data_IF_379932917044
#
_entry.id   IF_379932917044
#
_cell.length_a   1.000
_cell.length_b   1.000
_cell.length_c   1.000
_cell.angle_alpha   90.00
_cell.angle_beta   90.00
_cell.angle_gamma   90.00
#
_symmetry.space_group_name_H-M   'P 1'
#
loop_
_entity.id
_entity.type
_entity.pdbx_description
1 polymer ?
#
# COMPACT_ATOMS: atom_id res chain seq x y z
N UNK A 1 -4.62 -4.87 14.20
CA UNK A 1 -3.47 -3.78 14.48
C UNK A 1 -2.22 -3.88 13.40
N UNK A 2 -1.99 -2.85 13.63
CA UNK A 2 -0.48 -2.16 12.32
C UNK A 2 0.51 -3.04 12.79
N UNK A 3 1.79 -3.15 11.99
CA UNK A 3 3.11 -3.69 12.26
C UNK A 3 3.93 -2.19 11.95
N UNK A 4 3.46 -1.37 11.69
CA UNK A 4 4.57 -0.23 11.27
C UNK A 4 3.97 0.71 11.12
N UNK A 5 4.71 1.96 12.17
CA UNK A 5 4.04 3.59 12.31
C UNK A 5 5.43 4.27 11.55
N UNK A 6 4.95 4.74 10.57
CA UNK A 6 6.00 6.45 10.51
C UNK A 6 5.45 7.45 11.70
N UNK A 7 6.51 8.02 12.41
CA UNK A 7 6.71 8.89 13.16
C UNK A 7 7.48 9.94 13.45
N UNK A 8 7.21 10.82 14.70
CA UNK A 8 7.95 11.87 15.24
C UNK A 8 8.02 12.20 16.78
N UNK A 9 9.54 11.94 17.01
CA UNK A 9 9.62 11.95 18.68
C UNK A 9 11.07 12.67 18.71
N UNK A 10 10.96 13.74 19.84
CA UNK A 10 12.24 14.29 20.30
C UNK A 10 12.93 14.58 19.16
N UNK A 11 12.90 14.99 18.21
CA UNK A 11 13.53 15.43 16.68
C UNK A 11 14.32 14.06 15.89
N UNK A 12 13.73 13.12 16.38
CA UNK A 12 14.06 11.50 15.60
C UNK A 12 12.93 11.62 14.51
N UNK A 13 13.35 11.31 13.52
CA UNK A 13 12.08 10.97 12.36
C UNK A 13 12.22 9.71 11.82
N UNK A 14 11.21 8.76 11.71
CA UNK A 14 11.44 7.58 11.03
C UNK A 14 10.41 6.72 10.76
N UNK A 15 10.54 5.56 10.56
CA UNK A 15 9.72 4.35 10.45
C UNK A 15 10.02 3.27 11.78
N UNK A 16 9.48 2.94 12.46
CA UNK A 16 9.32 1.48 13.16
C UNK A 16 8.34 0.34 13.69
N UNK A 17 9.01 -0.82 13.82
CA UNK A 17 8.03 -1.88 13.43
C UNK A 17 8.17 -2.55 14.81
N UNK A 18 6.89 -3.04 14.65
CA UNK A 18 6.27 -4.04 16.19
C UNK A 18 7.43 -4.79 16.56
N UNK A 19 7.92 -5.45 17.52
CA UNK A 19 9.06 -6.32 17.19
C UNK A 19 8.67 -7.45 18.68
N UNK A 20 8.31 -8.12 18.74
CA UNK A 20 7.54 -9.44 19.76
C UNK A 20 8.79 -9.48 20.98
N UNK A 21 10.24 -9.07 20.44
CA UNK A 21 11.33 -9.87 20.99
C UNK A 21 11.40 -8.29 22.19
N UNK A 22 10.97 -7.36 21.99
CA UNK A 22 11.49 -6.03 23.31
C UNK A 22 10.83 -6.34 24.14
N UNK A 23 10.01 -7.49 24.71
CA UNK A 23 9.41 -7.63 25.93
C UNK A 23 8.42 -6.95 26.26
N UNK A 24 7.85 -7.00 27.73
CA UNK A 24 7.32 -6.08 28.38
C UNK A 24 7.21 -4.83 28.51
N UNK A 25 6.35 -3.52 28.66
CA UNK A 25 6.51 -2.26 28.46
C UNK A 25 6.58 -1.37 27.45
N UNK A 26 6.15 -0.58 27.34
CA UNK A 26 6.74 0.53 26.10
C UNK A 26 7.77 1.22 26.32
N UNK A 27 8.45 0.26 25.08
CA UNK A 27 10.04 0.72 24.74
C UNK A 27 10.28 0.93 22.76
N UNK A 28 10.90 2.00 22.61
CA UNK A 28 11.17 2.25 21.97
C UNK A 28 12.53 2.40 20.86
N UNK A 29 13.18 1.53 19.76
CA UNK A 29 14.43 2.23 19.44
C UNK A 29 14.21 2.61 18.26
N UNK A 30 15.20 3.64 18.07
CA UNK A 30 15.65 4.47 17.16
C UNK A 30 16.82 4.49 16.66
N UNK A 31 16.88 4.22 15.61
CA UNK A 31 18.44 4.63 15.01
C UNK A 31 19.27 5.90 14.90
N UNK A 32 20.86 6.18 14.98
CA UNK A 32 21.34 6.55 14.45
C UNK A 32 20.60 7.92 13.40
N UNK A 33 20.39 7.33 12.17
CA UNK A 33 20.24 7.62 11.00
C UNK A 33 18.31 8.49 11.32
N UNK A 34 17.75 8.21 12.47
CA UNK A 34 16.40 8.67 12.73
C UNK A 34 16.56 10.07 13.26
N UNK A 35 17.32 10.16 14.06
CA UNK A 35 17.64 11.49 14.80
C UNK A 35 18.06 12.66 13.84
N UNK A 36 17.47 13.55 14.23
CA UNK A 36 17.59 14.64 12.83
C UNK A 36 18.30 16.12 13.96
N UNK A 37 17.71 16.02 14.86
CA UNK A 37 18.22 17.31 15.80
C UNK A 37 17.77 17.36 17.03
N UNK A 38 18.37 17.88 17.92
CA UNK A 38 18.28 17.72 19.81
C UNK A 38 16.84 18.60 19.87
N UNK A 39 15.83 18.04 20.65
CA UNK A 39 14.67 18.90 21.12
C UNK A 39 14.27 18.20 22.10
N UNK A 40 13.35 18.60 23.00
CA UNK A 40 12.84 18.24 24.54
C UNK A 40 11.43 17.71 24.12
N UNK A 41 11.01 17.57 22.78
CA UNK A 41 9.38 17.32 22.70
C UNK A 41 9.42 15.83 23.51
N UNK A 42 8.97 14.96 24.14
CA UNK A 42 9.00 14.11 24.67
C UNK A 42 7.37 13.48 23.89
N UNK A 43 6.26 14.08 23.29
CA UNK A 43 5.22 13.61 22.37
C UNK A 43 5.53 12.44 21.16
N UNK A 44 4.65 11.11 21.53
CA UNK A 44 5.29 10.28 20.47
C UNK A 44 4.11 10.79 19.14
N UNK A 45 4.14 11.67 18.13
CA UNK A 45 3.51 11.51 17.13
C UNK A 45 3.04 10.52 15.97
N UNK A 46 2.54 10.27 15.60
CA UNK A 46 1.75 9.22 14.47
C UNK A 46 1.64 10.07 13.44
N UNK A 47 2.75 9.74 12.44
CA UNK A 47 1.78 10.46 11.13
C UNK A 47 1.13 9.82 10.06
N UNK A 48 1.39 8.14 10.03
CA UNK A 48 0.62 7.07 9.52
C UNK A 48 1.18 5.68 9.99
N UNK A 49 0.28 4.82 9.45
CA UNK A 49 0.35 3.33 9.87
C UNK A 49 0.42 2.64 8.83
N UNK A 50 0.68 1.41 8.61
CA UNK A 50 1.10 0.69 7.86
C UNK A 50 -0.77 -0.10 7.61
N UNK A 51 -1.13 -0.22 6.46
CA UNK A 51 -2.28 -0.43 6.04
C UNK A 51 -2.39 -0.89 4.67
N UNK A 52 -3.79 -1.83 4.40
CA UNK A 52 -3.57 -2.70 2.81
C UNK A 52 -4.12 -1.38 1.89
N UNK A 53 -2.73 -0.62 1.34
CA UNK A 53 -3.41 0.15 0.32
C UNK A 53 -3.13 -0.07 -0.57
N UNK A 54 -4.16 0.62 -1.69
CA UNK A 54 -4.15 -0.08 -3.12
C UNK A 54 -2.95 0.65 -4.15
N UNK A 55 -3.19 0.32 -4.86
CA UNK A 55 -1.66 0.71 -5.67
C UNK A 55 -2.44 1.82 -7.29
N UNK A 56 -2.21 2.20 -7.50
CA UNK A 56 -2.29 2.97 -8.58
C UNK A 56 -1.09 2.90 -9.75
N UNK A 57 -0.79 2.29 -11.21
CA UNK A 57 -0.45 2.83 -11.83
C UNK A 57 -0.53 4.27 -12.23
N UNK A 58 0.61 4.77 -12.52
CA UNK A 58 1.21 6.02 -13.22
C UNK A 58 1.44 6.02 -14.49
N UNK A 59 1.76 7.01 -15.63
CA UNK A 59 2.52 7.06 -16.35
C UNK A 59 4.30 6.76 -16.35
N UNK A 60 4.95 6.79 -15.57
CA UNK A 60 6.42 6.35 -15.27
C UNK A 60 6.42 5.12 -15.14
N UNK A 61 5.80 4.61 -14.11
CA UNK A 61 5.64 3.01 -14.16
C UNK A 61 5.37 2.29 -14.71
N UNK A 62 4.11 2.59 -15.86
CA UNK A 62 3.69 1.70 -17.52
C UNK A 62 4.25 2.15 -18.10
N UNK A 63 5.30 2.68 -18.37
CA UNK A 63 6.87 3.19 -19.26
C UNK A 63 7.29 1.92 -18.98
N UNK A 64 8.30 1.92 -17.51
CA UNK A 64 9.25 1.41 -17.17
C UNK A 64 8.97 -0.47 -17.00
N UNK A 65 7.78 -0.62 -16.87
CA UNK A 65 6.98 -2.12 -17.13
C UNK A 65 6.91 -2.07 -18.72
N UNK A 66 6.21 -1.68 -19.87
CA UNK A 66 6.99 -1.71 -21.00
C UNK A 66 7.82 -1.77 -21.81
N UNK A 67 8.97 -1.38 -21.36
CA UNK A 67 10.68 -1.12 -21.25
C UNK A 67 11.02 -2.75 -20.99
N UNK A 68 10.41 -3.34 -19.93
CA UNK A 68 10.28 -4.54 -19.34
C UNK A 68 9.59 -5.68 -19.91
N UNK A 69 9.03 -5.44 -21.06
CA UNK A 69 8.50 -6.39 -22.32
C UNK A 69 7.21 -7.06 -21.59
N UNK A 70 6.47 -5.96 -20.40
CA UNK A 70 4.79 -6.08 -19.99
C UNK A 70 4.11 -5.43 -21.50
N UNK A 71 3.75 -6.67 -22.14
CA UNK A 71 2.56 -6.35 -23.18
C UNK A 71 1.89 -4.75 -22.97
N UNK A 72 1.45 -3.77 -23.46
CA UNK A 72 0.78 -2.73 -23.46
C UNK A 72 -0.62 -3.22 -23.13
N UNK A 73 -1.51 -4.36 -23.86
CA UNK A 73 -2.92 -4.81 -24.14
C UNK A 73 -3.25 -5.17 -22.17
N UNK A 74 -1.98 -5.50 -21.60
CA UNK A 74 -1.86 -5.26 -19.70
C UNK A 74 -2.74 -4.12 -19.28
N UNK A 75 -2.02 -3.19 -19.86
CA UNK A 75 -2.64 -2.42 -19.11
C UNK A 75 -3.53 -1.95 -19.79
N UNK A 76 -4.01 -1.52 -20.84
CA UNK A 76 -5.10 -1.44 -21.35
C UNK A 76 -6.23 -2.14 -20.69
N UNK A 77 -6.52 -3.79 -20.58
CA UNK A 77 -7.09 -4.22 -19.83
C UNK A 77 -7.36 -3.86 -18.50
N UNK A 78 -6.53 -3.74 -17.46
CA UNK A 78 -6.56 -3.03 -16.46
C UNK A 78 -7.34 -1.63 -16.34
N UNK A 79 -6.90 -0.91 -17.40
CA UNK A 79 -7.69 0.55 -17.09
C UNK A 79 -8.91 0.07 -17.71
N UNK A 80 -9.64 -0.62 -18.59
CA UNK A 80 -10.97 -1.41 -18.68
C UNK A 80 -11.74 -2.06 -17.92
N UNK A 81 -11.03 -2.97 -17.19
CA UNK A 81 -11.44 -3.29 -15.59
C UNK A 81 -11.94 -1.98 -14.46
N UNK A 82 -11.33 -1.06 -14.52
CA UNK A 82 -11.19 0.25 -13.78
C UNK A 82 -12.72 1.41 -14.40
N UNK A 83 -12.88 1.19 -15.49
CA UNK A 83 -14.08 1.69 -16.57
C UNK A 83 -15.69 0.86 -16.00
N UNK A 84 -14.99 -0.18 -15.88
CA UNK A 84 -16.34 -1.10 -15.88
C UNK A 84 -16.51 -1.11 -14.48
N UNK A 85 -15.56 -1.01 -13.36
CA UNK A 85 -15.86 -0.47 -11.78
C UNK A 85 -16.72 0.56 -11.48
N UNK A 86 -16.40 1.86 -12.09
CA UNK A 86 -16.91 3.17 -12.15
C UNK A 86 -19.02 2.87 -12.99
N UNK A 87 -18.96 2.49 -14.08
CA UNK A 87 -20.25 1.88 -14.92
C UNK A 87 -20.66 1.10 -13.51
N UNK A 88 -20.38 -0.20 -13.18
CA UNK A 88 -21.00 -1.06 -12.20
C UNK A 88 -21.76 0.18 -10.96
N UNK A 89 -20.45 0.97 -10.34
CA UNK A 89 -20.96 1.56 -9.07
C UNK A 89 -22.25 2.75 -9.45
N UNK A 90 -22.33 2.95 -11.03
CA UNK A 90 -23.73 3.53 -11.19
C UNK A 90 -25.55 2.90 -11.09
N UNK A 91 -24.88 1.37 -11.51
CA UNK A 91 -26.14 0.43 -11.38
C UNK A 91 -26.24 -0.03 -9.92
N UNK A 92 -25.24 -0.08 -9.12
CA UNK A 92 -25.73 -1.26 -8.39
C UNK A 92 -25.24 -0.51 -6.77
N UNK A 93 -25.78 -0.70 -5.61
CA UNK A 93 -25.46 0.20 -4.56
C UNK A 93 -24.42 -0.16 -4.24
N UNK A 94 -24.01 -1.54 -3.66
CA UNK A 94 -22.89 -1.84 -3.20
C UNK A 94 -21.83 -1.01 -3.82
N UNK A 95 -21.44 -1.60 -5.11
CA UNK A 95 -20.30 -1.04 -6.02
C UNK A 95 -20.31 0.44 -6.09
N UNK A 96 -21.33 1.58 -5.72
CA UNK A 96 -21.30 2.78 -5.42
C UNK A 96 -21.18 3.15 -3.88
N UNK A 97 -21.10 2.08 -2.85
CA UNK A 97 -20.91 2.57 -1.66
C UNK A 97 -19.31 2.22 -1.50
N UNK A 98 -18.88 1.35 -2.10
CA UNK A 98 -17.35 1.08 -2.27
C UNK A 98 -16.72 1.89 -2.68
N UNK A 99 -17.04 2.85 -4.05
CA UNK A 99 -16.20 3.52 -4.58
C UNK A 99 -16.73 5.39 -3.74
N UNK A 100 -17.66 5.21 -2.84
CA UNK A 100 -17.64 6.68 -2.32
C UNK A 100 -16.72 6.21 -0.84
N UNK A 101 -16.58 4.93 -0.26
CA UNK A 101 -15.82 4.57 0.83
C UNK A 101 -14.47 4.89 0.42
N UNK A 102 -14.22 4.70 -0.18
CA UNK A 102 -12.88 5.43 -1.20
C UNK A 102 -12.08 6.60 -1.99
N UNK A 103 -13.57 6.99 -1.59
CA UNK A 103 -13.64 8.63 -2.25
C UNK A 103 -14.03 9.85 -1.42
N UNK A 104 -14.20 9.46 -0.66
CA UNK A 104 -15.20 10.27 0.77
C UNK A 104 -14.42 10.26 1.99
N UNK A 105 -14.18 10.84 3.07
CA UNK A 105 -14.44 11.03 4.81
C UNK A 105 -14.64 10.02 4.66
N UNK A 106 -14.40 8.90 6.01
CA UNK A 106 -15.39 8.04 6.64
C UNK A 106 -16.65 8.80 7.03
N UNK A 107 -16.59 9.82 7.54
CA UNK A 107 -17.48 10.34 8.65
C UNK A 107 -18.65 11.26 7.87
N UNK A 108 -18.53 11.08 6.57
CA UNK A 108 -19.70 11.69 5.34
C UNK A 108 -20.57 10.98 5.50
N UNK A 109 -19.87 9.23 4.80
CA UNK A 109 -21.16 8.82 4.67
C UNK A 109 -22.09 7.94 6.04
N UNK A 110 -22.98 7.73 5.74
CA UNK A 110 -23.73 6.85 7.28
C UNK A 110 -23.61 5.49 7.02
N UNK A 111 -22.43 5.20 7.42
CA UNK A 111 -22.07 4.18 7.60
C UNK A 111 -22.77 3.08 8.36
N UNK A 112 -24.13 2.19 7.60
CA UNK A 112 -24.87 1.59 8.84
C UNK A 112 -26.35 1.95 8.50
N UNK A 113 -26.65 3.06 7.68
CA UNK A 113 -27.89 3.56 7.00
C UNK A 113 -27.97 2.44 6.16
N UNK A 114 -28.98 1.95 5.43
CA UNK A 114 -29.64 1.30 4.18
C UNK A 114 -29.95 2.82 3.52
N UNK A 115 -29.10 3.11 2.92
CA UNK A 115 -29.30 4.56 1.71
C UNK A 115 -29.15 3.38 -0.09
N UNK A 116 -29.85 3.89 -0.63
CA UNK A 116 -30.00 3.60 -2.18
C UNK A 116 -29.01 5.03 -1.81
N UNK A 117 -27.89 4.81 -2.60
CA UNK A 117 -26.39 5.45 -3.13
C UNK A 117 -26.26 5.95 -4.91
N UNK A 118 -27.64 4.96 -5.56
CA UNK A 118 -27.91 4.99 -6.69
C UNK A 118 -29.18 5.91 -7.52
N UNK A 119 -30.17 5.70 -6.31
CA UNK A 119 -31.41 6.14 -6.96
C UNK A 119 -31.69 7.75 -5.62
N UNK A 120 -31.09 7.56 -4.41
CA UNK A 120 -31.22 8.87 -3.81
C UNK A 120 -30.55 9.99 -4.37
N UNK A 121 -31.36 11.34 -4.84
CA UNK A 121 -30.71 12.36 -5.76
C UNK A 121 -29.74 12.89 -4.88
N UNK A 122 -29.29 13.35 -3.80
CA UNK A 122 -28.09 13.78 -2.92
C UNK A 122 -26.75 12.74 -3.62
N UNK A 123 -27.07 11.42 -3.15
CA UNK A 123 -26.34 10.37 -3.07
C UNK A 123 -26.04 10.09 -4.72
N UNK A 124 -26.81 10.04 -5.17
CA UNK A 124 -26.62 10.01 -7.28
C UNK A 124 -25.27 11.37 -7.34
N UNK A 125 -26.13 12.36 -6.97
CA UNK A 125 -24.71 13.59 -7.33
C UNK A 125 -23.77 13.40 -7.02
N UNK A 126 -23.32 13.15 -5.82
CA UNK A 126 -22.14 12.92 -5.12
C UNK A 126 -21.62 11.70 -5.57
N UNK A 127 -22.08 10.01 -6.09
CA UNK A 127 -21.83 9.14 -6.95
C UNK A 127 -21.58 9.76 -8.06
N UNK A 128 -21.92 10.28 -9.44
CA UNK A 128 -21.43 10.55 -10.42
C UNK A 128 -20.37 11.81 -10.16
N UNK A 129 -20.54 12.52 -9.13
CA UNK A 129 -19.35 13.31 -9.15
C UNK A 129 -18.17 12.41 -8.68
N UNK A 130 -18.04 11.46 -8.29
CA UNK A 130 -17.29 10.37 -7.75
C UNK A 130 -16.65 9.78 -8.61
N UNK A 131 -17.42 9.45 -9.61
CA UNK A 131 -17.31 8.49 -11.30
C UNK A 131 -16.42 9.73 -11.92
N UNK A 132 -17.09 10.65 -12.33
CA UNK A 132 -16.15 11.64 -13.02
C UNK A 132 -14.71 12.20 -12.71
N UNK A 133 -14.64 12.71 -11.68
CA UNK A 133 -13.38 12.35 -10.46
C UNK A 133 -12.36 11.66 -10.95
N UNK A 134 -12.73 10.07 -11.03
CA UNK A 134 -12.12 9.08 -11.47
C UNK A 134 -12.06 9.00 -12.76
N UNK A 135 -12.73 9.20 -13.77
CA UNK A 135 -12.35 8.92 -14.70
C UNK A 135 -11.51 10.47 -15.42
N UNK A 136 -11.25 11.47 -14.50
CA UNK A 136 -10.55 12.75 -14.51
C UNK A 136 -9.22 12.20 -14.33
N UNK A 137 -9.17 11.30 -13.24
CA UNK A 137 -8.09 10.73 -12.87
C UNK A 137 -7.30 9.83 -13.74
N UNK A 138 -7.79 9.27 -14.27
CA UNK A 138 -7.20 8.15 -15.48
C UNK A 138 -7.34 9.21 -16.42
N UNK A 139 -7.78 9.77 -16.70
CA UNK A 139 -7.02 10.64 -18.08
C UNK A 139 -6.15 11.70 -18.08
N UNK A 140 -5.97 12.23 -16.68
CA UNK A 140 -5.34 13.35 -16.23
C UNK A 140 -3.99 12.96 -16.28
N UNK A 141 -4.10 11.90 -15.32
CA UNK A 141 -2.65 10.72 -14.23
C UNK A 141 -2.44 9.39 -14.71
N UNK A 142 -3.16 8.85 -15.84
CA UNK A 142 -3.17 7.07 -15.64
C UNK A 142 -3.58 6.56 -14.42
N UNK A 143 -4.03 7.61 -13.51
CA UNK A 143 -3.92 6.45 -12.36
C UNK A 143 -5.19 5.00 -12.34
N UNK A 144 -4.51 3.88 -12.94
CA UNK A 144 -4.95 2.53 -13.18
C UNK A 144 -4.96 1.94 -11.86
N UNK A 145 -5.82 1.77 -11.29
CA UNK A 145 -5.92 0.95 -10.40
C UNK A 145 -5.50 -0.40 -10.16
N UNK A 146 -4.83 -1.48 -9.73
CA UNK A 146 -4.61 -2.87 -9.70
C UNK A 146 -5.37 -3.49 -8.87
N UNK A 147 -5.52 -4.67 -9.01
CA UNK A 147 -6.35 -5.44 -7.53
C UNK A 147 -5.61 -5.55 -6.60
N UNK A 148 -6.42 -5.17 -5.34
CA UNK A 148 -5.94 -5.64 -4.44
C UNK A 148 -5.37 -6.71 -3.53
N UNK A 149 -5.38 -7.59 -4.53
CA UNK A 149 -4.64 -8.58 -3.87
C UNK A 149 -3.92 -9.01 -4.66
N UNK A 150 -3.32 -8.27 -5.51
CA UNK A 150 -2.43 -8.79 -6.61
C UNK A 150 -1.03 -7.00 -6.30
N UNK A 151 -1.80 -6.37 -5.93
CA UNK A 151 -0.55 -5.39 -5.73
C UNK A 151 -0.81 -4.28 -4.70
N UNK A 152 -0.11 -4.00 -3.62
CA UNK A 152 -0.35 -2.67 -2.82
C UNK A 152 0.87 -1.78 -2.77
N UNK A 153 0.58 -0.40 -1.98
CA UNK A 153 1.59 0.45 -1.75
C UNK A 153 1.36 -0.26 -0.21
N UNK A 154 2.68 -0.07 0.22
CA UNK A 154 3.29 -0.68 1.57
C UNK A 154 4.35 -0.07 1.52
N UNK A 155 5.01 0.12 3.00
CA UNK A 155 5.71 0.83 3.95
C UNK A 155 6.77 -0.66 3.79
N UNK A 156 8.13 0.12 3.48
CA UNK A 156 9.31 -0.25 3.07
C UNK A 156 10.04 -0.88 4.61
N UNK A 157 10.25 -1.72 5.00
CA UNK A 157 11.34 -2.05 6.45
C UNK A 157 12.33 -2.79 6.57
N UNK A 158 12.92 -3.10 7.23
CA UNK A 158 14.11 -4.08 7.17
C UNK A 158 14.11 -5.21 8.01
N UNK A 159 14.43 -5.97 7.70
CA UNK A 159 14.64 -7.36 7.97
C UNK A 159 15.37 -7.50 9.78
N UNK A 160 15.43 -6.88 10.43
CA UNK A 160 15.68 -6.97 12.06
C UNK A 160 16.17 -8.20 12.41
N UNK A 161 15.83 -9.36 11.87
CA UNK A 161 16.30 -10.95 12.43
C UNK A 161 17.02 -11.47 11.35
N UNK A 162 17.51 -10.74 10.52
CA UNK A 162 18.95 -11.52 9.32
C UNK A 162 18.17 -12.80 8.82
N UNK A 163 16.94 -12.76 8.41
CA UNK A 163 16.96 -14.58 8.38
C UNK A 163 16.36 -14.36 6.51
N UNK A 164 16.64 -13.05 6.03
CA UNK A 164 15.98 -12.84 4.30
C UNK A 164 17.57 -12.74 3.60
N UNK A 165 17.74 -13.43 2.69
CA UNK A 165 19.20 -13.40 1.90
C UNK A 165 19.19 -12.33 0.87
N UNK A 166 19.86 -12.26 0.07
CA UNK A 166 20.33 -10.94 -0.88
C UNK A 166 19.14 -11.48 -1.62
N UNK A 167 18.39 -10.39 -2.02
CA UNK A 167 17.18 -10.28 -3.36
C UNK A 167 16.15 -11.13 -2.63
N UNK A 168 15.52 -11.37 -1.53
CA UNK A 168 14.80 -12.03 -0.96
C UNK A 168 13.90 -10.81 -0.06
N UNK A 169 12.81 -11.01 -0.11
CA UNK A 169 11.94 -10.34 0.78
C UNK A 169 10.13 -10.60 1.02
N UNK A 170 10.29 -10.65 2.35
CA UNK A 170 9.12 -10.93 3.42
C UNK A 170 7.36 -10.19 2.82
N UNK A 171 6.65 -10.58 2.27
CA UNK A 171 5.18 -9.77 2.06
C UNK A 171 4.31 -10.75 3.00
N UNK A 172 3.47 -10.31 4.00
CA UNK A 172 2.39 -10.59 4.18
C UNK A 172 1.33 -9.36 3.90
N UNK A 173 0.41 -9.89 3.35
CA UNK A 173 -0.73 -8.74 3.10
C UNK A 173 -2.32 -8.95 3.47
N UNK A 174 -2.99 -8.15 4.52
CA UNK A 174 -4.36 -8.02 4.27
C UNK A 174 -5.21 -8.30 3.11
N UNK A 175 -6.04 -9.71 2.91
CA UNK A 175 -6.61 -10.23 1.96
C UNK A 175 -7.97 -9.42 1.93
N UNK A 176 -8.08 -8.15 0.82
CA UNK A 176 -9.70 -7.62 1.23
C UNK A 176 -10.58 -8.10 0.35
N UNK A 177 -11.58 -8.90 0.73
CA UNK A 177 -12.89 -9.09 -0.07
C UNK A 177 -13.46 -8.02 -0.63
N UNK A 178 -14.09 -7.99 -1.97
CA UNK A 178 -14.71 -6.75 -2.57
C UNK A 178 -15.92 -6.17 -1.90
N UNK A 179 -16.52 -7.18 -1.60
CA UNK A 179 -18.09 -6.77 -0.85
C UNK A 179 -17.83 -7.26 0.85
N UNK A 180 -17.33 -7.58 1.63
CA UNK A 180 -17.19 -7.26 3.22
C UNK A 180 -16.70 -6.41 3.66
N UNK A 181 -15.53 -5.24 3.13
CA UNK A 181 -15.20 -4.26 3.82
C UNK A 181 -16.01 -2.88 3.73
N UNK A 182 -16.89 -3.04 3.00
CA UNK A 182 -17.96 -1.85 3.15
C UNK A 182 -18.70 -1.79 4.07
N UNK A 183 -18.73 -2.46 5.49
CA UNK A 183 -19.83 -2.64 6.21
C UNK A 183 -18.58 -1.84 7.63
N UNK A 184 -17.69 -1.63 7.51
CA UNK A 184 -16.78 -1.36 8.26
C UNK A 184 -16.77 -2.27 9.89
N UNK A 185 -17.03 -3.11 9.84
CA UNK A 185 -17.28 -4.14 11.20
C UNK A 185 -16.96 -5.59 10.22
N UNK A 186 -15.45 -5.50 9.80
CA UNK A 186 -14.84 -6.38 8.83
C UNK A 186 -14.43 -7.64 10.31
N UNK A 187 -15.19 -8.56 10.57
CA UNK A 187 -14.27 -10.02 11.47
C UNK A 187 -13.35 -10.36 10.75
N UNK A 188 -12.22 -10.74 11.64
CA UNK A 188 -11.07 -10.94 11.15
C UNK A 188 -10.35 -11.26 10.18
N UNK A 189 -9.77 -9.87 9.99
CA UNK A 189 -8.75 -9.87 8.64
C UNK A 189 -8.05 -10.89 8.09
N UNK A 190 -8.65 -11.41 7.46
CA UNK A 190 -7.98 -12.91 6.71
C UNK A 190 -5.94 -12.39 6.19
N UNK A 191 -5.07 -12.95 6.36
CA UNK A 191 -4.07 -12.11 5.99
C UNK A 191 -3.15 -13.66 5.16
N UNK A 192 -2.53 -13.54 3.99
CA UNK A 192 -1.96 -14.08 3.16
C UNK A 192 -0.40 -13.50 2.96
N UNK A 193 0.58 -14.82 3.00
CA UNK A 193 1.61 -14.63 2.80
C UNK A 193 1.87 -14.73 1.62
N UNK A 194 3.13 -14.19 0.58
CA UNK A 194 3.68 -14.55 -0.35
C UNK A 194 4.77 -15.48 0.06
N UNK A 195 4.46 -16.81 -1.08
CA UNK A 195 5.37 -17.62 -0.89
C UNK A 195 6.31 -18.22 -2.28
N UNK A 196 7.05 -18.21 -2.25
CA UNK A 196 8.37 -18.44 -3.17
C UNK A 196 7.86 -18.06 -4.59
N UNK A 197 7.42 -16.79 -4.49
CA UNK A 197 6.99 -15.90 -6.10
C UNK A 197 7.97 -15.13 -6.30
N UNK A 198 7.70 -14.64 -7.66
CA UNK A 198 8.71 -13.24 -8.04
C UNK A 198 7.54 -12.39 -7.51
N UNK A 199 7.87 -11.16 -6.74
CA UNK A 199 7.42 -10.15 -7.02
C UNK A 199 8.24 -8.73 -7.66
N UNK A 200 7.70 -7.60 -8.34
CA UNK A 200 7.96 -6.44 -8.67
C UNK A 200 8.11 -5.40 -8.12
N UNK A 201 9.52 -4.84 -7.48
CA UNK A 201 8.62 -3.56 -6.40
C UNK A 201 9.75 -2.63 -7.23
N UNK A 202 8.70 -1.41 -6.92
CA UNK A 202 9.19 0.49 -7.69
C UNK A 202 9.24 1.24 -6.70
N UNK A 203 9.25 2.39 -6.66
CA UNK A 203 9.15 3.46 -5.55
C UNK A 203 8.58 4.36 -6.89
N UNK A 204 7.67 5.35 -6.53
CA UNK A 204 7.12 6.42 -7.44
C UNK A 204 7.93 7.81 -6.59
N UNK A 205 8.31 9.00 -7.18
CA UNK A 205 8.45 8.70 -8.51
C UNK A 205 9.70 7.78 -9.24
N UNK A 206 9.47 7.25 -10.23
CA UNK A 206 10.54 6.13 -10.89
C UNK A 206 11.14 6.77 -12.45
N UNK A 207 12.17 6.83 -12.54
CA UNK A 207 12.54 7.47 -14.05
C UNK A 207 13.94 6.72 -14.78
N UNK A 208 15.07 5.69 -14.14
CA UNK A 208 15.88 4.94 -14.24
C UNK A 208 15.29 3.76 -14.54
N UNK A 209 15.76 2.57 -15.43
CA UNK A 209 15.04 1.21 -15.67
C UNK A 209 15.25 0.45 -14.49
N UNK A 210 16.53 0.71 -14.01
CA UNK A 210 16.77 -0.30 -12.78
C UNK A 210 15.77 0.47 -11.22
N UNK A 211 14.98 1.30 -12.01
CA UNK A 211 14.06 1.88 -10.56
C UNK A 211 12.87 1.09 -10.11
N UNK A 212 13.28 -0.13 -10.88
CA UNK A 212 11.97 -1.37 -11.15
C UNK A 212 13.14 -2.69 -10.68
N UNK A 213 12.87 -3.28 -9.80
CA UNK A 213 13.19 -4.16 -9.34
C UNK A 213 12.51 -5.36 -9.23
N UNK A 214 12.88 -7.07 -9.27
CA UNK A 214 12.15 -8.12 -8.82
C UNK A 214 13.43 -8.64 -7.81
N UNK A 215 12.13 -8.95 -7.08
CA UNK A 215 12.83 -9.96 -6.06
C UNK A 215 11.86 -11.12 -5.71
N UNK A 216 12.55 -12.22 -4.95
CA UNK A 216 11.88 -13.64 -4.36
C UNK A 216 11.03 -13.37 -3.37
N UNK A 217 9.85 -13.33 -3.08
CA UNK A 217 8.93 -13.23 -1.69
C UNK A 217 9.26 -14.91 -1.53
N UNK A 218 9.74 -14.80 0.06
CA UNK A 218 9.83 -16.27 0.96
C UNK A 218 9.22 -15.69 2.29
N UNK A 219 8.17 -16.89 2.90
CA UNK A 219 7.76 -16.88 4.04
C UNK A 219 8.99 -17.31 4.80
N UNK A 220 9.20 -16.53 6.50
CA UNK A 220 9.80 -17.17 7.05
C UNK A 220 9.25 -16.80 8.96
N UNK A 221 8.98 -17.65 9.61
CA UNK A 221 8.81 -17.46 10.61
C UNK A 221 8.47 -16.35 11.72
N UNK A 222 10.17 -16.12 11.56
CA UNK A 222 10.16 -14.71 12.68
C UNK A 222 9.64 -13.20 12.01
N UNK A 223 9.21 -13.60 10.57
CA UNK A 223 8.15 -12.22 10.38
C UNK A 223 6.81 -11.98 10.21
N UNK A 224 6.34 -12.89 10.58
CA UNK A 224 4.92 -13.77 10.19
C UNK A 224 4.20 -12.13 11.30
N UNK A 225 4.37 -12.18 12.10
CA UNK A 225 3.86 -10.16 12.79
C UNK A 225 3.80 -9.11 12.00
N UNK A 226 4.53 -8.93 11.21
CA UNK A 226 4.57 -8.04 10.34
C UNK A 226 3.45 -8.33 9.05
N UNK A 227 2.71 -7.21 8.38
CA UNK A 227 1.84 -7.04 8.15
C UNK A 227 1.63 -6.33 7.34
N UNK A 228 0.94 -5.97 6.04
CA UNK A 228 1.03 -4.95 5.05
C UNK A 228 1.89 -3.99 5.08
N UNK A 229 3.31 -4.74 4.72
CA UNK A 229 4.35 -3.56 4.67
C UNK A 229 5.42 -5.13 3.93
N UNK A 230 6.19 -4.54 2.95
CA UNK A 230 7.73 -4.84 2.34
C UNK A 230 8.09 -5.01 3.41
N UNK A 231 9.34 -5.62 3.98
CA UNK A 231 10.20 -6.10 4.24
C UNK A 231 11.44 -7.00 3.60
N UNK A 232 12.90 -5.60 3.50
CA UNK A 232 14.09 -6.05 2.68
C UNK A 232 14.91 -6.95 3.66
N UNK A 233 16.00 -7.73 3.09
CA UNK A 233 17.02 -8.11 3.08
C UNK A 233 18.33 -6.93 3.60
N UNK A 234 18.61 -7.21 4.94
CA UNK A 234 19.62 -6.49 5.57
C UNK A 234 20.88 -6.94 4.83
N UNK A 235 21.17 -8.14 3.99
CA UNK A 235 22.54 -8.54 3.34
C UNK A 235 22.50 -7.97 1.78
N UNK A 236 23.87 -7.81 1.50
CA UNK A 236 24.02 -8.03 -0.18
C UNK A 236 25.22 -6.44 0.12
N UNK A 237 25.09 -6.23 -1.12
CA UNK A 237 26.41 -5.16 -1.13
C UNK A 237 25.99 -4.12 -1.02
N UNK A 238 24.51 -3.57 -1.53
CA UNK A 238 23.89 -2.29 -1.52
C UNK A 238 22.37 -2.52 -1.40
N UNK A 239 22.11 -1.57 -0.01
CA UNK A 239 20.70 -2.05 0.01
C UNK A 239 19.76 -1.84 -0.69
N UNK A 240 18.97 -2.71 -0.62
CA UNK A 240 17.69 -2.83 -1.77
C UNK A 240 16.87 -1.58 -2.00
N UNK A 241 16.40 -0.82 -1.25
CA UNK A 241 15.77 0.34 -1.10
C UNK A 241 16.67 1.70 -1.73
N UNK A 242 17.92 1.44 -1.62
CA UNK A 242 18.77 2.43 -2.56
C UNK A 242 19.08 2.50 -3.74
N UNK A 243 18.59 0.74 -4.25
CA UNK A 243 18.87 0.02 -5.71
C UNK A 243 17.19 1.25 -6.37
N UNK A 244 16.40 1.26 -5.26
CA UNK A 244 15.17 1.79 -6.38
C UNK A 244 14.69 3.16 -5.85
N UNK A 245 15.37 4.14 -6.74
CA UNK A 245 14.88 5.32 -7.24
C UNK A 245 15.56 6.28 -5.86
N UNK A 246 16.79 5.19 -5.23
CA UNK A 246 17.44 5.86 -4.16
C UNK A 246 16.71 6.10 -2.77
N UNK A 247 16.01 5.33 -2.95
CA UNK A 247 15.14 5.56 -1.80
C UNK A 247 15.65 5.07 -0.18
N UNK A 248 15.52 5.57 0.75
CA UNK A 248 15.35 5.26 2.56
C UNK A 248 14.42 4.24 3.25
N UNK A 249 14.53 4.51 4.30
CA UNK A 249 13.06 3.42 4.72
C UNK A 249 12.68 4.62 6.41
N UNK A 250 12.58 5.83 5.74
CA UNK A 250 12.51 7.12 6.84
C UNK A 250 10.70 7.79 6.70
N UNK A 251 9.95 6.44 5.79
CA UNK A 251 8.60 6.81 5.54
C UNK A 251 8.24 6.27 3.67
N UNK A 252 9.06 5.56 2.93
CA UNK A 252 8.87 5.32 1.89
C UNK A 252 8.15 4.41 1.90
N UNK A 253 7.32 4.83 0.66
CA UNK A 253 5.92 3.49 -0.10
C UNK A 253 6.01 2.89 -1.22
N UNK A 254 6.20 1.77 -0.75
CA UNK A 254 6.87 0.62 -2.33
C UNK A 254 5.63 0.36 -3.32
N UNK A 255 5.46 0.54 -4.37
CA UNK A 255 4.85 -0.59 -5.44
C UNK A 255 5.12 -2.07 -5.40
N UNK A 256 4.35 -2.37 -5.05
CA UNK A 256 4.91 -3.87 -4.52
C UNK A 256 3.35 -4.40 -5.63
N UNK A 257 4.07 -5.58 -6.83
CA UNK A 257 3.03 -6.32 -7.05
C UNK A 257 3.44 -7.44 -7.76
N UNK A 258 2.83 -8.08 -7.27
CA UNK A 258 2.48 -9.99 -7.18
C UNK A 258 1.47 -10.72 -8.29
N UNK A 259 1.79 -11.06 -9.05
CA UNK A 259 0.83 -11.53 -10.06
C UNK A 259 0.99 -13.34 -10.64
#
# INVERSE_FOLDING_TARGET
PFSVVQFRYAGAKGVVSVNPQLGPGYRLCIRRSMDKFVSEHRCFEVCKVSAPRSLYLNRQVILLLSNRRVADSVFLMLQQRNNFALIRSLLRNDDAKYLLVEKLPYWFLPIGAKIDFVHEPFFRQVLITACLSSVRDILRRTRICVSRNKARNMFGIIDEYNVLKPDEVFVQYTQLHDREDANGRGKSKTTRILRNCKVVVTKNPCHHPGDVRTFTAVDHAALKHLKDVIVFSQQGNCPAPHQISGSDLDGDEYAVIWH
#
